data_IF_876295061317
#
_entry.id   IF_876295061317
#
_cell.length_a   1.000
_cell.length_b   1.000
_cell.length_c   1.000
_cell.angle_alpha   90.00
_cell.angle_beta   90.00
_cell.angle_gamma   90.00
#
_symmetry.space_group_name_H-M   'P 1'
#
loop_
_entity.id
_entity.type
_entity.pdbx_description
1 polymer ?
#
# COMPACT_ATOMS: atom_id res chain seq x y z
N UNK A 1 -22.33 -10.27 2.41
CA UNK A 1 -21.84 -9.00 1.62
C UNK A 1 -20.54 -9.23 2.82
N UNK A 2 -18.92 -9.40 1.93
CA UNK A 2 -17.99 -9.01 2.41
C UNK A 2 -17.20 -7.97 2.16
N UNK A 3 -17.40 -7.15 3.43
CA UNK A 3 -16.44 -5.82 3.63
C UNK A 3 -15.27 -5.71 3.66
N UNK A 4 -14.61 -5.42 2.87
CA UNK A 4 -13.22 -5.09 2.92
C UNK A 4 -12.42 -4.96 4.18
N UNK A 5 -11.61 -5.47 4.36
CA UNK A 5 -10.68 -4.93 5.33
C UNK A 5 -10.44 -3.48 5.39
N UNK A 6 -10.47 -2.78 6.20
CA UNK A 6 -10.36 -1.25 6.71
C UNK A 6 -8.81 -0.87 5.62
N UNK A 7 -8.95 -0.16 4.91
CA UNK A 7 -8.63 0.54 3.79
C UNK A 7 -7.40 1.62 4.80
N UNK A 8 -6.81 1.60 5.75
CA UNK A 8 -6.01 2.40 5.92
C UNK A 8 -4.88 2.94 4.97
N UNK A 9 -5.46 3.85 4.29
CA UNK A 9 -3.94 4.41 3.18
C UNK A 9 -2.93 5.15 4.10
N UNK A 10 -1.95 4.35 4.81
CA UNK A 10 -0.99 5.27 4.93
C UNK A 10 -0.14 5.27 3.58
N UNK A 11 -0.48 6.69 2.96
CA UNK A 11 0.02 7.15 1.96
C UNK A 11 1.81 7.45 2.85
N UNK A 12 2.69 6.94 2.18
CA UNK A 12 4.04 7.58 2.16
C UNK A 12 4.56 9.07 2.37
N UNK A 13 3.73 9.50 3.16
CA UNK A 13 4.45 10.99 3.44
C UNK A 13 6.15 10.99 3.95
N UNK A 14 6.73 10.94 3.22
CA UNK A 14 8.27 11.34 2.92
C UNK A 14 7.88 12.60 3.20
N UNK A 15 8.74 12.89 4.64
CA UNK A 15 8.56 14.25 5.05
C UNK A 15 8.47 15.34 4.07
N UNK A 16 7.23 15.97 4.17
CA UNK A 16 6.85 16.76 3.45
C UNK A 16 7.38 18.16 4.25
N UNK A 17 8.87 18.48 3.22
CA UNK A 17 9.24 19.86 3.05
C UNK A 17 8.21 20.49 2.64
N UNK A 18 7.81 22.01 3.68
CA UNK A 18 6.48 22.99 3.10
C UNK A 18 7.13 23.03 1.49
N UNK A 19 6.00 22.12 0.69
CA UNK A 19 5.87 22.66 -0.11
C UNK A 19 5.06 23.93 -0.89
N UNK A 20 6.18 24.95 -1.40
CA UNK A 20 5.39 26.03 -1.26
C UNK A 20 4.06 26.42 -2.84
N UNK A 21 3.17 26.80 -1.89
CA UNK A 21 2.14 27.35 -2.14
C UNK A 21 1.80 27.38 -3.50
N UNK A 22 2.60 27.56 -4.63
CA UNK A 22 2.48 28.03 -5.55
C UNK A 22 2.25 27.06 -6.96
N UNK A 23 2.30 25.30 -6.27
CA UNK A 23 1.67 24.52 -7.07
C UNK A 23 0.35 24.49 -7.59
N UNK A 24 -0.25 25.19 -6.42
CA UNK A 24 -2.07 24.89 -7.15
C UNK A 24 -2.71 25.44 -7.97
N UNK A 25 -2.07 26.47 -8.92
CA UNK A 25 -2.30 26.93 -10.20
C UNK A 25 -1.73 26.57 -11.14
N UNK A 26 -1.36 25.63 -10.98
CA UNK A 26 -0.48 24.74 -12.57
C UNK A 26 -1.57 24.17 -13.04
N UNK A 27 -2.29 23.95 -14.31
CA UNK A 27 -2.97 23.29 -14.77
C UNK A 27 -2.71 22.27 -15.84
N UNK A 28 -2.12 20.79 -14.95
CA UNK A 28 -1.35 20.20 -15.12
C UNK A 28 -2.67 19.45 -16.07
N UNK A 29 -3.97 19.64 -16.86
CA UNK A 29 -4.41 19.02 -17.51
C UNK A 29 -4.12 19.39 -19.23
N UNK A 30 -3.01 20.30 -19.04
CA UNK A 30 -2.31 21.36 -20.30
C UNK A 30 -1.15 20.39 -21.05
N UNK A 31 -1.48 20.02 -21.98
CA UNK A 31 -0.31 19.00 -22.30
C UNK A 31 1.31 19.89 -22.57
N UNK A 32 1.22 21.17 -22.56
CA UNK A 32 2.29 22.22 -22.72
C UNK A 32 3.03 22.26 -21.64
N UNK A 33 2.17 22.40 -20.51
CA UNK A 33 3.02 22.26 -19.15
C UNK A 33 4.08 21.24 -19.18
N UNK A 34 5.36 21.84 -18.88
CA UNK A 34 6.56 21.13 -18.57
C UNK A 34 7.13 21.55 -16.80
N UNK A 35 6.73 20.16 -16.52
CA UNK A 35 7.47 20.46 -15.13
C UNK A 35 8.77 19.52 -14.36
N UNK A 36 9.36 20.59 -13.89
CA UNK A 36 11.10 20.29 -13.41
C UNK A 36 10.80 18.71 -12.86
N UNK A 37 11.92 18.09 -13.10
CA UNK A 37 12.02 16.55 -12.01
C UNK A 37 11.60 16.61 -10.65
N UNK A 38 11.64 18.20 -9.86
CA UNK A 38 11.61 17.70 -8.69
C UNK A 38 10.12 18.21 -8.21
N UNK A 39 9.38 19.02 -9.58
CA UNK A 39 7.70 18.94 -9.16
C UNK A 39 7.05 17.62 -9.83
N UNK A 40 7.25 16.81 -10.21
CA UNK A 40 6.88 15.93 -10.84
C UNK A 40 5.99 14.97 -10.00
N UNK A 41 6.84 14.44 -9.01
CA UNK A 41 6.42 13.55 -7.98
C UNK A 41 5.21 14.11 -7.12
N UNK A 42 5.26 15.58 -6.69
CA UNK A 42 3.91 16.40 -5.86
C UNK A 42 2.52 16.53 -6.77
N UNK A 43 3.22 16.99 -8.75
CA UNK A 43 1.77 16.65 -9.26
C UNK A 43 1.06 15.25 -9.53
N UNK A 44 1.89 14.56 -9.47
CA UNK A 44 1.82 12.80 -9.65
C UNK A 44 0.95 12.76 -8.34
N UNK A 45 1.41 13.30 -7.23
CA UNK A 45 0.52 13.18 -5.95
C UNK A 45 -0.97 13.17 -6.16
N UNK A 46 -0.95 14.94 -6.94
CA UNK A 46 -2.46 15.43 -6.42
C UNK A 46 -3.44 15.04 -7.59
N UNK A 47 -2.77 14.27 -9.12
CA UNK A 47 -3.59 13.60 -10.15
C UNK A 47 -3.88 12.77 -9.75
N UNK A 48 -2.95 11.19 -8.42
CA UNK A 48 -3.93 10.49 -8.01
C UNK A 48 -5.07 11.06 -7.31
N UNK A 49 -5.14 11.60 -6.35
CA UNK A 49 -5.99 12.51 -5.35
C UNK A 49 -7.10 13.07 -6.50
N UNK A 50 -7.35 13.27 -7.65
CA UNK A 50 -8.24 14.02 -8.36
C UNK A 50 -8.59 12.76 -9.52
N UNK A 51 -8.18 11.79 -9.29
CA UNK A 51 -8.17 10.60 -10.16
C UNK A 51 -7.95 10.73 -11.91
N UNK A 52 -7.02 11.15 -11.68
CA UNK A 52 -6.54 11.89 -13.53
C UNK A 52 -5.33 11.05 -13.46
N UNK A 53 -5.85 9.77 -13.48
CA UNK A 53 -4.53 8.67 -13.54
C UNK A 53 -4.03 8.45 -14.97
N UNK A 54 -4.51 8.45 -15.86
CA UNK A 54 -3.71 8.70 -17.37
C UNK A 54 -2.87 9.97 -17.24
N UNK A 55 -3.08 10.94 -16.78
CA UNK A 55 -1.96 12.52 -16.99
C UNK A 55 -1.10 11.71 -15.73
N UNK A 56 -1.70 11.46 -14.76
CA UNK A 56 0.10 11.25 -13.48
C UNK A 56 0.71 9.88 -13.78
N UNK A 57 0.26 9.02 -15.26
CA UNK A 57 1.36 8.03 -15.55
C UNK A 57 1.78 8.48 -16.22
N UNK A 58 1.49 9.79 -17.55
CA UNK A 58 2.46 10.37 -18.33
C UNK A 58 3.30 10.94 -17.55
N UNK A 59 3.39 12.00 -16.60
CA UNK A 59 3.97 12.05 -15.59
C UNK A 59 5.11 11.28 -14.72
N UNK A 60 4.61 10.47 -14.61
CA UNK A 60 5.45 9.84 -13.82
C UNK A 60 6.44 9.38 -14.59
N UNK A 61 5.93 8.83 -16.04
CA UNK A 61 7.02 7.94 -17.67
C UNK A 61 7.84 8.91 -17.58
N UNK A 62 7.55 10.39 -17.94
CA UNK A 62 8.30 11.64 -18.23
C UNK A 62 9.46 11.56 -17.40
N UNK A 63 9.25 11.69 -15.56
CA UNK A 63 9.92 11.77 -14.85
C UNK A 63 10.81 10.35 -14.52
N UNK A 64 10.36 9.35 -14.99
CA UNK A 64 11.71 7.76 -15.03
C UNK A 64 12.38 8.18 -16.50
N UNK A 65 12.19 8.64 -17.52
CA UNK A 65 13.24 8.82 -18.55
C UNK A 65 14.10 10.04 -18.31
N UNK A 66 13.80 10.97 -17.43
CA UNK A 66 14.83 11.87 -16.87
C UNK A 66 15.48 11.31 -15.63
N UNK A 67 14.90 10.45 -14.44
CA UNK A 67 15.65 9.57 -14.27
C UNK A 67 15.10 8.26 -13.67
N UNK A 68 15.39 7.25 -14.32
CA UNK A 68 15.38 5.75 -14.47
C UNK A 68 15.46 5.40 -12.66
N UNK A 69 16.14 6.10 -11.76
CA UNK A 69 16.16 4.77 -10.78
C UNK A 69 15.22 6.30 -9.75
N UNK A 70 14.98 6.75 -9.58
CA UNK A 70 13.56 7.64 -9.11
C UNK A 70 13.09 6.41 -8.23
N UNK A 71 13.00 6.73 -6.96
CA UNK A 71 12.54 5.66 -5.78
C UNK A 71 10.82 6.19 -5.75
N UNK A 72 10.71 7.17 -5.64
CA UNK A 72 9.71 8.11 -5.39
C UNK A 72 8.32 7.83 -6.69
N UNK A 73 9.02 7.52 -7.48
CA UNK A 73 8.05 7.76 -8.89
C UNK A 73 7.87 6.12 -9.17
N UNK A 74 8.77 5.47 -9.07
CA UNK A 74 8.33 3.82 -8.66
C UNK A 74 7.92 3.59 -7.67
N UNK A 75 7.58 3.84 -6.66
CA UNK A 75 6.84 3.72 -5.64
C UNK A 75 4.92 4.19 -5.63
N UNK A 76 5.57 5.65 -6.42
CA UNK A 76 3.88 6.45 -7.14
C UNK A 76 3.58 5.68 -8.23
N UNK A 77 3.97 4.79 -9.17
CA UNK A 77 3.84 4.24 -10.12
C UNK A 77 2.61 2.97 -9.37
N UNK A 78 3.26 2.07 -8.59
CA UNK A 78 2.50 1.26 -7.67
C UNK A 78 1.25 1.69 -7.17
N UNK A 79 0.90 3.01 -6.66
CA UNK A 79 0.19 3.64 -5.72
C UNK A 79 -0.89 4.10 -7.04
N UNK A 80 -0.53 4.70 -7.78
CA UNK A 80 -1.42 5.39 -9.10
C UNK A 80 -2.28 3.72 -9.32
N UNK A 81 -1.70 2.38 -9.91
CA UNK A 81 -2.33 1.10 -10.16
C UNK A 81 -3.23 0.97 -9.34
N UNK A 82 -2.79 0.97 -7.89
CA UNK A 82 -4.00 1.01 -6.74
C UNK A 82 -5.27 1.28 -7.13
N UNK A 83 -5.02 2.82 -6.94
CA UNK A 83 -6.16 3.94 -7.09
C UNK A 83 -6.97 3.28 -8.29
N UNK A 84 -6.43 3.20 -9.34
CA UNK A 84 -7.04 3.24 -10.33
C UNK A 84 -7.78 1.90 -10.53
N UNK A 85 -7.53 0.81 -9.10
CA UNK A 85 -8.01 -0.43 -9.06
C UNK A 85 -7.39 -1.74 -9.76
N UNK A 86 -6.18 -1.63 -10.40
CA UNK A 86 -5.36 -2.49 -10.88
C UNK A 86 -4.42 -3.35 -9.68
N UNK A 87 -5.22 -3.85 -8.78
CA UNK A 87 -3.75 -4.98 -8.02
C UNK A 87 -3.15 -5.20 -8.11
N UNK A 88 -3.10 -5.98 -9.07
CA UNK A 88 -2.05 -7.39 -9.79
C UNK A 88 -0.92 -6.29 -10.18
N UNK A 89 -1.38 -5.18 -11.67
CA UNK A 89 -0.65 -4.58 -11.58
C UNK A 89 0.56 -3.47 -10.24
N UNK A 90 0.01 -3.28 -9.32
CA UNK A 90 0.31 -2.48 -8.25
C UNK A 90 1.52 -3.44 -7.61
N UNK A 91 0.71 -4.90 -7.67
CA UNK A 91 1.73 -5.47 -6.55
C UNK A 91 3.23 -6.32 -7.45
N UNK A 92 2.96 -5.66 -8.92
CA UNK A 92 4.05 -6.62 -9.76
C UNK A 92 4.92 -5.25 -9.63
N UNK A 93 4.62 -3.72 -9.50
CA UNK A 93 5.10 -2.94 -9.53
C UNK A 93 6.26 -2.47 -8.22
N UNK A 94 5.50 -3.04 -6.89
CA UNK A 94 6.26 -3.04 -5.39
C UNK A 94 7.07 -4.62 -5.53
N UNK A 95 6.71 -5.66 -6.06
CA UNK A 95 7.58 -6.63 -6.58
C UNK A 95 9.25 -6.46 -7.08
N UNK A 96 8.77 -5.57 -8.00
CA UNK A 96 9.85 -5.01 -8.81
C UNK A 96 11.01 -4.01 -7.55
N UNK A 97 10.20 -3.32 -7.35
CA UNK A 97 10.58 -2.21 -6.45
C UNK A 97 11.31 -2.86 -5.43
N UNK A 98 11.14 -3.41 -4.19
CA UNK A 98 12.08 -3.87 -3.22
C UNK A 98 13.44 -4.62 -3.74
N UNK A 99 13.28 -5.04 -5.28
CA UNK A 99 14.27 -5.55 -5.85
C UNK A 99 15.35 -4.66 -5.96
N UNK A 100 15.18 -3.04 -5.85
CA UNK A 100 15.86 -2.18 -6.79
C UNK A 100 16.27 -1.52 -5.37
N UNK A 101 15.07 -1.36 -4.35
CA UNK A 101 15.08 -0.75 -3.31
C UNK A 101 14.48 -1.70 -1.98
N UNK A 102 15.51 -1.97 -1.33
CA UNK A 102 15.20 -3.26 -0.27
C UNK A 102 14.99 -2.37 1.08
N UNK A 103 15.76 -1.40 0.90
CA UNK A 103 15.40 -0.56 2.56
C UNK A 103 14.57 0.32 2.38
N UNK A 104 13.49 0.10 1.91
CA UNK A 104 12.11 0.90 1.84
C UNK A 104 11.34 0.50 2.62
N UNK A 105 10.68 -0.04 3.80
CA UNK A 105 9.68 -0.51 4.55
C UNK A 105 8.69 -0.55 4.18
N UNK A 106 8.04 0.93 3.53
CA UNK A 106 6.82 1.00 2.93
C UNK A 106 5.79 0.09 1.69
N UNK A 107 7.14 -0.62 1.11
CA UNK A 107 6.95 -1.27 0.12
C UNK A 107 6.30 -2.89 0.24
N UNK A 108 7.13 -3.71 1.67
CA UNK A 108 6.86 -4.71 1.92
C UNK A 108 6.01 -4.55 2.87
N UNK A 109 5.30 -3.29 3.52
CA UNK A 109 4.00 -3.17 4.10
C UNK A 109 2.56 -3.15 3.05
N UNK A 110 3.76 -2.75 2.50
CA UNK A 110 2.17 -2.75 1.27
C UNK A 110 1.96 -3.96 0.14
N UNK A 111 2.73 -4.76 0.29
CA UNK A 111 2.64 -6.16 -0.48
C UNK A 111 2.24 -7.21 0.51
N UNK A 112 2.83 -7.21 1.94
CA UNK A 112 1.81 -7.76 3.28
C UNK A 112 0.45 -7.70 3.01
N UNK A 113 -0.19 -6.48 2.62
CA UNK A 113 -1.19 -5.97 2.54
C UNK A 113 -1.95 -7.23 1.21
N UNK A 114 -0.99 -7.23 0.27
CA UNK A 114 -1.93 -8.12 -0.91
C UNK A 114 -2.12 -9.36 -0.41
N UNK A 115 -0.44 -10.01 -0.03
CA UNK A 115 -0.49 -11.43 0.97
C UNK A 115 -2.09 -11.86 1.63
N UNK A 116 -2.20 -10.72 2.46
CA UNK A 116 -3.50 -10.71 3.66
C UNK A 116 -4.33 -11.03 2.65
N UNK A 117 -4.81 -10.54 2.09
CA UNK A 117 -5.91 -10.06 1.41
C UNK A 117 -6.23 -11.64 0.39
N UNK A 118 -5.33 -12.34 -0.27
CA UNK A 118 -5.45 -13.70 -0.33
C UNK A 118 -5.92 -14.76 0.16
N UNK A 119 -5.28 -14.54 2.08
CA UNK A 119 -5.19 -15.54 2.38
C UNK A 119 -3.85 -16.02 2.79
N UNK A 120 -2.70 -15.31 2.38
CA UNK A 120 -0.88 -16.12 2.39
C UNK A 120 -0.86 -15.53 3.55
N UNK A 121 -1.62 -15.95 4.66
CA UNK A 121 -0.72 -14.83 5.86
C UNK A 121 0.54 -15.14 6.34
N UNK A 122 1.19 -16.79 6.36
CA UNK A 122 2.73 -16.33 6.29
C UNK A 122 3.50 -15.56 5.56
N UNK A 123 2.95 -15.24 4.08
CA UNK A 123 3.65 -14.53 2.87
C UNK A 123 3.31 -12.96 3.69
N UNK A 124 2.53 -12.56 4.59
CA UNK A 124 1.85 -11.25 4.89
C UNK A 124 2.68 -10.80 6.40
N UNK A 125 2.93 -12.11 7.14
CA UNK A 125 3.93 -12.12 8.25
C UNK A 125 5.30 -11.65 7.88
N UNK A 126 5.68 -12.64 6.92
CA UNK A 126 7.35 -12.61 6.39
C UNK A 126 7.55 -11.04 5.86
N UNK A 127 6.78 -10.74 5.48
CA UNK A 127 7.32 -9.39 4.63
C UNK A 127 7.19 -8.11 5.68
N UNK A 128 5.52 -8.16 6.73
CA UNK A 128 5.69 -7.03 7.63
C UNK A 128 7.15 -7.25 8.72
N UNK A 129 7.28 -8.82 8.65
CA UNK A 129 8.75 -8.40 9.84
C UNK A 129 9.59 -7.88 9.06
N UNK A 130 9.57 -8.28 7.85
CA UNK A 130 10.97 -7.27 6.93
C UNK A 130 10.53 -5.90 7.13
N UNK A 131 9.65 -5.53 7.32
CA UNK A 131 9.39 -3.65 6.75
C UNK A 131 9.60 -3.59 8.33
N UNK A 132 9.59 -4.31 9.46
CA UNK A 132 9.96 -3.85 11.00
C UNK A 132 11.36 -4.07 11.44
N UNK A 133 12.19 -5.03 10.82
CA UNK A 133 13.09 -5.31 10.95
C UNK A 133 14.11 -3.83 10.34
N UNK A 134 13.24 -3.66 9.50
CA UNK A 134 13.93 -1.87 8.69
C UNK A 134 13.74 -0.60 8.77
N UNK A 135 12.34 -0.48 9.62
CA UNK A 135 11.63 0.28 10.55
C UNK A 135 11.28 -0.17 12.39
N UNK A 136 11.78 -0.30 13.16
CA UNK A 136 11.26 -0.39 14.35
C UNK A 136 10.26 -0.21 15.06
N UNK A 137 9.75 1.20 14.59
CA UNK A 137 8.84 2.32 15.04
C UNK A 137 8.08 2.03 13.95
N UNK A 138 7.61 1.67 12.60
CA UNK A 138 6.69 1.00 11.95
C UNK A 138 5.65 1.41 12.84
N UNK A 139 4.73 2.06 13.28
CA UNK A 139 3.33 1.38 13.68
C UNK A 139 2.51 0.76 12.94
N UNK A 140 2.17 1.17 11.66
CA UNK A 140 0.99 0.68 11.05
C UNK A 140 1.81 -0.75 10.49
N UNK A 141 3.03 -0.67 10.16
CA UNK A 141 3.56 -2.37 9.79
C UNK A 141 3.25 -3.18 11.11
N UNK A 142 3.27 -2.88 12.47
CA UNK A 142 2.99 -3.41 13.81
C UNK A 142 1.14 -3.58 13.81
N UNK A 143 0.80 -2.85 13.30
CA UNK A 143 -0.81 -2.89 13.38
C UNK A 143 -1.50 -3.89 12.45
N UNK A 144 -1.03 -3.60 11.21
CA UNK A 144 -1.11 -4.87 10.15
C UNK A 144 -0.58 -6.65 10.74
N UNK A 145 0.73 -6.53 11.06
CA UNK A 145 0.96 -7.73 11.68
C UNK A 145 -0.17 -8.38 12.57
N UNK A 146 -0.30 -7.64 13.74
CA UNK A 146 -1.79 -7.79 14.52
C UNK A 146 -2.64 -8.42 13.59
N UNK A 147 -3.48 -7.85 13.08
CA UNK A 147 -4.17 -8.00 12.03
C UNK A 147 -3.76 -9.15 10.66
N UNK A 148 -2.97 -9.67 10.73
CA UNK A 148 -2.59 -10.88 10.12
C UNK A 148 -2.66 -11.81 11.15
N UNK A 149 -2.27 -11.82 12.26
CA UNK A 149 -2.29 -12.76 13.01
C UNK A 149 -3.48 -13.08 13.63
N UNK A 150 -4.53 -11.85 13.93
CA UNK A 150 -5.80 -12.30 14.18
C UNK A 150 -6.84 -12.87 13.14
N UNK A 151 -6.51 -13.01 11.83
CA UNK A 151 -6.88 -13.11 10.23
C UNK A 151 -6.79 -14.82 10.55
N UNK A 152 -5.18 -15.10 10.57
CA UNK A 152 -4.32 -16.54 11.31
C UNK A 152 -6.03 -16.95 12.33
N UNK A 153 -5.57 -16.85 13.06
CA UNK A 153 -6.55 -17.37 14.67
C UNK A 153 -7.55 -17.31 13.71
N UNK A 154 -8.64 -16.61 13.36
CA UNK A 154 -10.16 -16.75 12.94
C UNK A 154 -9.96 -18.35 11.65
N UNK A 155 -8.79 -18.25 10.92
CA UNK A 155 -9.35 -19.32 10.08
C UNK A 155 -8.77 -20.83 10.52
N UNK A 156 -8.40 -20.75 11.73
CA UNK A 156 -7.49 -21.99 12.56
C UNK A 156 -8.77 -22.02 13.58
N UNK A 157 -9.80 -21.25 14.03
CA UNK A 157 -10.76 -21.52 14.57
C UNK A 157 -11.99 -21.75 14.16
N UNK A 158 -12.26 -21.55 12.44
CA UNK A 158 -12.87 -21.62 11.58
C UNK A 158 -12.83 -23.12 11.46
N UNK A 159 -11.57 -23.89 11.04
CA UNK A 159 -11.53 -25.00 10.73
C UNK A 159 -12.19 -25.93 11.88
N UNK A 160 -11.28 -25.42 13.40
CA UNK A 160 -11.57 -26.49 14.62
C UNK A 160 -12.74 -26.36 14.42
N UNK A 161 -13.78 -25.52 14.24
CA UNK A 161 -15.42 -25.07 14.18
C UNK A 161 -16.34 -26.13 14.07
N UNK A 162 -15.51 -26.35 12.20
CA UNK A 162 -16.02 -27.24 11.48
C UNK A 162 -15.92 -28.83 11.92
N UNK A 163 -14.45 -29.00 12.37
CA UNK A 163 -14.36 -30.62 12.82
C UNK A 163 -15.28 -30.80 14.39
N UNK A 164 -16.11 -30.03 14.94
CA UNK A 164 -17.11 -29.88 15.75
C UNK A 164 -16.76 -29.05 17.38
N UNK A 165 -15.92 -28.60 17.15
CA UNK A 165 -15.29 -28.00 18.49
C UNK A 165 -16.34 -26.87 18.78
N UNK A 166 -17.37 -26.73 19.44
CA UNK A 166 -18.16 -26.16 20.18
C UNK A 166 -16.95 -24.73 20.69
N UNK A 167 -15.82 -25.00 21.46
CA UNK A 167 -15.35 -23.72 22.19
C UNK A 167 -14.54 -23.42 21.33
N UNK A 168 -14.09 -23.69 19.74
CA UNK A 168 -13.14 -23.26 18.60
C UNK A 168 -14.84 -22.17 18.17
N UNK A 169 -15.71 -22.78 18.00
CA UNK A 169 -16.82 -21.97 17.45
C UNK A 169 -17.25 -20.38 18.20
N UNK A 170 -17.27 -20.84 19.47
CA UNK A 170 -17.38 -19.45 20.89
C UNK A 170 -16.48 -18.23 20.67
N UNK A 171 -15.11 -18.92 20.33
CA UNK A 171 -14.31 -17.72 20.50
C UNK A 171 -13.97 -17.63 18.67
N UNK A 172 -14.41 -18.03 17.76
CA UNK A 172 -14.48 -17.41 16.57
C UNK A 172 -15.36 -16.72 16.56
N UNK A 173 -16.69 -16.79 17.05
CA UNK A 173 -17.53 -15.81 17.04
C UNK A 173 -17.21 -14.22 18.12
N UNK A 174 -16.36 -14.35 19.15
CA UNK A 174 -16.19 -13.30 19.86
C UNK A 174 -14.92 -12.91 19.07
N UNK A 175 -14.11 -13.47 18.72
CA UNK A 175 -13.15 -13.08 17.36
C UNK A 175 -13.73 -12.02 16.86
N UNK A 176 -15.00 -12.41 15.46
CA UNK A 176 -15.30 -12.04 14.52
C UNK A 176 -16.22 -10.79 15.22
N UNK A 177 -16.36 -10.40 16.42
CA UNK A 177 -16.77 -9.10 16.89
C UNK A 177 -15.91 -8.50 16.94
N UNK A 178 -14.95 -8.28 17.72
CA UNK A 178 -13.83 -7.61 17.62
C UNK A 178 -13.29 -7.16 16.61
N UNK A 179 -13.52 -7.58 15.54
CA UNK A 179 -13.27 -7.49 14.05
C UNK A 179 -14.15 -6.60 13.51
N UNK A 180 -15.22 -6.34 14.09
CA UNK A 180 -16.43 -5.34 13.58
C UNK A 180 -16.03 -4.02 13.59
N UNK A 181 -15.18 -3.57 14.42
CA UNK A 181 -15.11 -1.90 15.30
C UNK A 181 -13.84 -1.93 14.63
#
# INVERSE_FOLDING_TARGET
MKRPFLTLFSALVLASALVPTTYAAVDLDNPSVKLSPDQIPSAVERLIREKKFDTALEYINEGLEQNPISAQLKFQKSVLYEAEGWPDLAQKELESFIKTFPEIPEAYNNLARYASNRGDYKRAEELLTQALALRPGYTTARENLANVYLAEAAQALKVAAKGGSRSAARRLTALEELLKD
#
